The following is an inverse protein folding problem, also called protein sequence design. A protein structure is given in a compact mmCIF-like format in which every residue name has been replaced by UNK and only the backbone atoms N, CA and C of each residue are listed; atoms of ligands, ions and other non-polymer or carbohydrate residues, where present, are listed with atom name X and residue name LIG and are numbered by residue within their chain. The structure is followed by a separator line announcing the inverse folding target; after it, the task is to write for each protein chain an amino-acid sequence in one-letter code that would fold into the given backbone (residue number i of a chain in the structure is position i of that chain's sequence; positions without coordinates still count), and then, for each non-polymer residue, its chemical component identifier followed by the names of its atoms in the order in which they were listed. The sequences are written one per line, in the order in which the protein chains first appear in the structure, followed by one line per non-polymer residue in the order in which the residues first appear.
data_IF_095927847232
#
_entry.id   IF_095927847232
#
_cell.length_a   1.000
_cell.length_b   1.000
_cell.length_c   1.000
_cell.angle_alpha   90.00
_cell.angle_beta   90.00
_cell.angle_gamma   90.00
#
_symmetry.space_group_name_H-M   'P 1'
#
loop_
_entity.id
_entity.type
_entity.pdbx_description
1 polymer ?
#
# COMPACT_ATOMS: atom_id res chain seq x y z
N UNK A 1 15.64 -1.26 4.40
CA UNK A 1 15.82 -2.24 4.86
C UNK A 1 15.50 -3.63 3.95
N UNK A 2 17.12 -4.33 4.25
CA UNK A 2 16.70 -5.74 3.48
C UNK A 2 16.25 -6.39 4.22
N UNK A 3 15.92 -7.13 5.46
CA UNK A 3 14.95 -7.63 6.14
C UNK A 3 13.81 -7.40 5.87
N UNK A 4 12.96 -6.54 6.02
CA UNK A 4 11.85 -5.91 5.08
C UNK A 4 11.34 -6.54 4.13
N UNK A 5 12.27 -6.13 2.90
CA UNK A 5 11.91 -6.67 1.57
C UNK A 5 12.18 -8.05 1.23
N UNK A 6 12.75 -8.51 1.66
CA UNK A 6 12.93 -10.34 2.20
C UNK A 6 11.66 -10.94 2.80
N UNK A 7 11.19 -10.35 3.87
CA UNK A 7 9.96 -11.04 4.42
C UNK A 7 8.72 -10.85 3.05
N UNK A 8 8.39 -9.91 2.54
CA UNK A 8 7.81 -9.48 1.78
C UNK A 8 7.98 -10.17 0.55
N UNK A 9 9.10 -10.44 0.08
CA UNK A 9 9.73 -11.46 -1.16
C UNK A 9 9.62 -10.34 -2.30
N UNK A 10 10.22 -9.28 -2.28
CA UNK A 10 10.83 -8.29 -2.79
C UNK A 10 12.46 -8.65 -3.32
N UNK A 11 12.86 -9.45 -2.27
CA UNK A 11 14.02 -9.74 -2.39
C UNK A 11 14.24 -11.13 -2.06
N UNK A 12 14.97 -12.14 -2.23
CA UNK A 12 15.17 -13.26 -2.00
C UNK A 12 16.45 -14.01 -1.15
N UNK A 13 15.70 -14.24 0.66
CA UNK A 13 16.80 -14.53 1.01
C UNK A 13 18.10 -15.58 1.02
N UNK A 14 19.04 -15.97 1.00
CA UNK A 14 20.00 -16.82 1.11
C UNK A 14 19.71 -17.76 1.73
N UNK A 15 19.15 -18.05 2.72
CA UNK A 15 19.04 -18.86 3.82
C UNK A 15 17.59 -18.57 5.05
N UNK A 16 17.50 -19.54 5.76
CA UNK A 16 16.16 -19.52 6.54
C UNK A 16 14.64 -19.29 5.97
N UNK A 17 13.80 -19.14 6.98
CA UNK A 17 12.18 -19.21 6.82
C UNK A 17 11.42 -18.00 7.23
N UNK A 18 10.57 -17.94 6.66
CA UNK A 18 9.87 -16.89 6.52
C UNK A 18 8.12 -17.25 6.40
N UNK A 19 7.61 -17.10 8.42
CA UNK A 19 6.33 -17.68 8.01
C UNK A 19 5.51 -16.51 8.05
N UNK A 20 4.37 -16.40 7.64
CA UNK A 20 3.27 -15.34 7.40
C UNK A 20 1.89 -16.03 7.48
N UNK A 21 1.08 -15.90 8.57
CA UNK A 21 -0.54 -16.59 8.43
C UNK A 21 -0.32 -17.96 8.13
N UNK A 22 0.87 -18.35 9.10
CA UNK A 22 1.34 -20.06 9.15
C UNK A 22 2.19 -20.69 8.13
N UNK A 23 2.50 -19.68 6.64
CA UNK A 23 2.94 -20.36 6.10
C UNK A 23 3.86 -19.87 5.57
N UNK A 24 4.69 -20.97 4.95
CA UNK A 24 6.51 -20.54 5.06
C UNK A 24 6.69 -20.16 3.51
N UNK A 25 6.47 -18.62 3.73
CA UNK A 25 6.65 -17.67 1.98
C UNK A 25 7.95 -18.15 1.66
N UNK A 26 9.38 -18.59 1.91
CA UNK A 26 10.52 -18.57 1.17
C UNK A 26 10.01 -19.54 0.04
N UNK A 27 9.14 -20.58 0.44
CA UNK A 27 9.30 -21.54 -0.29
C UNK A 27 8.39 -21.92 -1.78
N UNK A 28 7.32 -20.68 -1.19
CA UNK A 28 5.86 -19.94 -2.56
C UNK A 28 6.67 -20.02 -4.25
N UNK A 29 5.92 -20.44 -4.96
CA UNK A 29 6.17 -20.14 -6.19
C UNK A 29 5.50 -18.41 -6.38
N UNK A 30 6.14 -17.74 -7.50
CA UNK A 30 5.72 -16.20 -7.29
C UNK A 30 4.19 -16.19 -8.24
N UNK A 31 3.59 -17.12 -8.27
CA UNK A 31 1.87 -17.48 -8.22
C UNK A 31 1.59 -17.49 -6.86
N UNK A 32 1.87 -18.84 -6.48
CA UNK A 32 1.96 -18.79 -4.64
C UNK A 32 1.46 -17.85 -3.46
N UNK A 33 2.77 -16.47 -4.19
CA UNK A 33 2.55 -15.79 -3.28
C UNK A 33 1.45 -13.92 -4.04
N UNK A 34 1.18 -14.30 -4.76
CA UNK A 34 -0.57 -13.41 -5.38
C UNK A 34 -1.29 -13.21 -4.25
N UNK A 35 -1.71 -14.44 -3.58
CA UNK A 35 -2.57 -14.20 -2.12
C UNK A 35 -1.88 -13.12 -0.76
N UNK A 36 -0.64 -13.95 -0.94
CA UNK A 36 -0.25 -13.05 0.54
C UNK A 36 -0.01 -11.49 -0.28
N UNK A 37 0.02 -11.12 -1.37
CA UNK A 37 0.93 -9.55 -1.66
C UNK A 37 -1.11 -8.75 -1.29
N UNK A 38 -1.87 -9.21 -1.37
CA UNK A 38 -3.49 -8.88 -1.21
C UNK A 38 -3.26 -8.61 0.51
N UNK A 39 -2.46 -9.51 1.25
CA UNK A 39 -2.44 -9.09 3.00
C UNK A 39 -1.56 -8.69 3.49
N UNK A 40 -0.40 -8.57 2.84
CA UNK A 40 1.12 -7.93 3.27
C UNK A 40 1.46 -6.75 2.74
N UNK A 41 1.17 -5.38 2.94
CA UNK A 41 1.47 -4.54 2.47
C UNK A 41 2.94 -4.32 3.02
N UNK A 42 3.86 -3.57 2.32
CA UNK A 42 5.38 -2.69 2.75
C UNK A 42 4.54 -1.22 2.61
N UNK A 43 5.04 -0.44 3.91
CA UNK A 43 5.11 1.05 3.89
C UNK A 43 6.88 1.45 3.82
N UNK A 44 6.68 2.00 2.91
CA UNK A 44 8.47 2.79 2.35
C UNK A 44 8.81 4.03 3.95
N UNK A 45 9.91 3.90 4.40
CA UNK A 45 10.15 5.08 4.75
C UNK A 45 10.27 6.36 4.61
N UNK A 46 10.40 6.18 3.10
CA UNK A 46 10.51 7.18 2.14
C UNK A 46 8.98 7.63 1.30
N UNK A 47 8.15 8.07 1.50
CA UNK A 47 6.22 8.28 1.27
C UNK A 47 7.08 8.87 -0.30
N UNK A 48 7.47 9.87 -0.32
CA UNK A 48 7.64 10.63 -1.38
C UNK A 48 8.44 9.61 -2.84
N UNK A 49 9.48 8.96 -2.70
CA UNK A 49 9.67 7.88 -3.73
C UNK A 49 8.60 6.58 -3.59
N UNK A 50 7.62 6.66 -2.77
CA UNK A 50 6.89 5.72 -3.14
C UNK A 50 5.31 6.07 -3.34
N UNK A 51 5.08 7.72 -3.72
CA UNK A 51 4.13 8.20 -4.06
C UNK A 51 4.11 8.56 -5.74
N UNK A 52 3.56 8.22 -6.94
CA UNK A 52 3.71 8.80 -8.14
C UNK A 52 3.58 10.39 -8.20
N UNK A 53 4.08 10.88 -8.34
CA UNK A 53 3.61 12.09 -8.28
C UNK A 53 2.81 13.45 -9.12
N UNK A 54 2.27 12.26 -10.50
CA UNK A 54 1.85 12.43 -11.40
C UNK A 54 0.26 12.05 -11.05
N UNK A 55 0.00 11.37 -10.01
CA UNK A 55 -1.19 10.89 -9.61
C UNK A 55 -2.16 11.73 -8.42
N UNK A 56 -3.19 12.23 -8.36
CA UNK A 56 -3.72 12.81 -7.60
C UNK A 56 -3.73 11.56 -6.21
N UNK A 57 -3.92 12.17 -4.64
CA UNK A 57 -4.10 11.42 -3.51
C UNK A 57 -4.74 10.00 -3.93
N UNK A 58 -6.17 10.75 -4.39
CA UNK A 58 -7.54 9.93 -4.58
C UNK A 58 -7.17 8.59 -5.47
N UNK A 59 -6.63 8.98 -7.08
CA UNK A 59 -5.89 7.92 -7.64
C UNK A 59 -5.09 7.26 -6.75
N UNK A 60 -4.09 7.29 -5.87
CA UNK A 60 -3.12 6.66 -5.40
C UNK A 60 -3.64 5.56 -4.42
N UNK A 61 -4.64 6.41 -3.30
CA UNK A 61 -5.15 5.04 -2.56
C UNK A 61 -6.62 4.43 -3.45
N UNK A 62 -6.93 4.75 -4.20
CA UNK A 62 -7.68 4.12 -4.89
C UNK A 62 -7.26 2.93 -5.97
N UNK A 63 -6.02 3.37 -6.11
CA UNK A 63 -5.38 2.50 -7.41
C UNK A 63 -5.49 0.72 -6.99
N UNK A 64 -5.17 0.26 -5.55
CA UNK A 64 -5.09 -0.96 -4.98
C UNK A 64 -6.64 -1.79 -5.04
N UNK A 65 -7.47 -0.69 -4.50
CA UNK A 65 -8.86 -1.01 -4.62
C UNK A 65 -9.14 -1.41 -6.18
N UNK A 66 -8.77 -1.35 -7.49
CA UNK A 66 -9.35 -1.12 -8.51
C UNK A 66 -8.36 -2.36 -8.61
N UNK A 67 -6.89 -2.44 -8.89
CA UNK A 67 -6.35 -3.33 -9.19
C UNK A 67 -7.15 -4.81 -8.69
N UNK A 68 -7.50 -4.60 -7.16
CA UNK A 68 -7.88 -6.21 -6.57
C UNK A 68 -9.34 -6.52 -7.25
N UNK A 69 -9.97 -5.47 -7.82
CA UNK A 69 -11.34 -5.70 -8.20
C UNK A 69 -12.28 -5.13 -6.70
N UNK A 70 -11.88 -4.84 -5.86
CA UNK A 70 -12.57 -4.58 -4.19
C UNK A 70 -13.27 -3.45 -4.27
N UNK A 71 -13.39 -2.57 -5.57
CA UNK A 71 -14.41 -1.98 -5.43
C UNK A 71 -14.95 -0.81 -6.64
N UNK A 72 -15.77 -0.48 -7.38
CA UNK A 72 -16.57 -0.16 -8.72
C UNK A 72 -15.80 1.54 -8.23
N UNK A 73 -16.17 2.59 -9.48
CA UNK A 73 -15.33 3.94 -9.38
C UNK A 73 -16.17 4.88 -8.33
N UNK A 74 -17.66 4.97 -7.85
CA UNK A 74 -17.98 5.37 -6.50
C UNK A 74 -17.26 4.52 -5.60
N UNK A 75 -17.64 3.42 -5.18
CA UNK A 75 -17.78 3.12 -3.92
C UNK A 75 -15.99 3.11 -3.65
N UNK A 76 -14.99 3.34 -4.61
CA UNK A 76 -13.55 3.33 -4.67
C UNK A 76 -13.79 4.93 -3.93
N UNK A 77 -13.98 5.93 -4.63
CA UNK A 77 -14.27 7.28 -4.00
C UNK A 77 -14.45 7.67 -2.35
N UNK A 78 -16.16 6.53 -2.42
CA UNK A 78 -16.38 6.93 -0.75
C UNK A 78 -14.86 6.04 0.05
N UNK A 79 -14.50 4.91 -0.38
CA UNK A 79 -13.69 4.15 0.74
C UNK A 79 -12.24 5.37 0.60
N UNK A 80 -12.12 6.12 -0.37
CA UNK A 80 -10.46 6.93 0.12
C UNK A 80 -11.05 8.34 0.78
N UNK A 81 -12.44 8.58 0.67
CA UNK A 81 -12.28 9.74 2.19
C UNK A 81 -12.34 8.70 3.04
N UNK A 82 -13.06 7.72 3.47
CA UNK A 82 -12.93 6.99 4.55
C UNK A 82 -11.51 6.78 4.76
N UNK A 83 -10.77 6.36 4.49
CA UNK A 83 -9.45 5.85 4.61
C UNK A 83 -8.60 7.17 4.81
N UNK A 84 -8.70 8.34 4.13
CA UNK A 84 -8.11 9.39 4.48
C UNK A 84 -8.43 9.75 5.81
N UNK A 85 -9.84 9.72 6.63
CA UNK A 85 -10.23 10.04 7.68
C UNK A 85 -9.46 8.99 9.35
N UNK A 86 -9.26 8.25 8.65
CA UNK A 86 -8.67 7.20 9.11
C UNK A 86 -7.22 6.68 10.14
N UNK A 87 -6.56 7.72 8.63
CA UNK A 87 -5.28 7.98 8.75
C UNK A 87 -5.24 9.36 9.59
N UNK A 88 -6.47 10.38 10.22
CA UNK A 88 -6.57 11.36 10.51
C UNK A 88 -6.02 12.80 9.09
N UNK A 89 -6.19 12.72 8.06
CA UNK A 89 -6.50 13.64 6.69
C UNK A 89 -7.87 13.88 6.58
N UNK A 90 -7.88 15.10 6.21
CA UNK A 90 -9.44 15.61 5.50
C UNK A 90 -9.35 15.14 4.31
N UNK A 91 -10.60 14.75 4.18
CA UNK A 91 -11.10 13.73 2.30
C UNK A 91 -10.61 15.24 1.65
N UNK A 92 -10.60 16.51 1.51
CA UNK A 92 -10.67 17.25 0.56
C UNK A 92 -8.61 17.52 0.12
N UNK A 93 -7.90 16.62 1.20
CA UNK A 93 -6.61 16.58 0.31
C UNK A 93 -6.93 15.70 -0.49
N UNK A 94 -7.77 14.45 -1.00
CA UNK A 94 -8.34 13.52 -2.14
C UNK A 94 -7.45 13.88 -3.67
N UNK A 95 -7.71 15.30 -3.50
CA UNK A 95 -7.74 15.66 -5.24
C UNK A 95 -6.44 16.76 -5.17
N UNK A 96 -5.62 16.97 -4.08
CA UNK A 96 -4.21 17.29 -4.34
C UNK A 96 -3.57 16.05 -5.11
N UNK A 97 -1.43 16.57 -4.99
CA UNK A 97 -0.94 15.56 -5.30
C UNK A 97 0.00 15.70 -4.60
N UNK A 98 1.11 14.45 -4.28
CA UNK A 98 1.74 14.16 -3.47
C UNK A 98 3.17 15.73 -2.95
N UNK A 99 3.11 15.85 -3.77
CA UNK A 99 4.12 17.60 -3.80
C UNK A 99 2.99 18.81 -2.79
N UNK A 100 1.96 18.75 -2.22
CA UNK A 100 1.34 20.19 -2.14
C UNK A 100 1.33 19.00 -0.46
N UNK A 101 1.58 18.12 -0.13
CA UNK A 101 1.82 17.60 1.46
C UNK A 101 2.79 17.97 2.11
N UNK A 102 2.68 17.99 3.21
CA UNK A 102 3.81 17.97 4.12
C UNK A 102 4.44 16.22 4.48
N UNK A 103 5.72 16.16 4.66
CA UNK A 103 6.15 14.91 4.95
C UNK A 103 5.17 13.44 5.41
N UNK A 104 4.91 14.28 6.67
CA UNK A 104 3.90 13.73 7.36
C UNK A 104 2.29 13.27 7.04
N UNK A 105 2.02 14.38 6.26
CA UNK A 105 0.58 13.64 5.58
C UNK A 105 1.19 13.27 4.26
N UNK A 106 2.18 12.67 3.18
CA UNK A 106 2.57 12.18 2.30
C UNK A 106 2.76 10.55 3.36
N UNK A 107 3.53 10.27 4.63
CA UNK A 107 3.71 9.26 5.52
C UNK A 107 1.86 8.89 5.40
N UNK A 108 1.26 9.66 5.96
CA UNK A 108 -0.08 9.10 6.26
C UNK A 108 -1.08 8.55 5.13
N UNK A 109 -0.74 8.99 4.19
CA UNK A 109 -1.29 9.14 2.76
C UNK A 109 -0.73 7.57 2.45
N UNK A 110 0.62 6.88 2.28
CA UNK A 110 1.22 5.74 2.13
C UNK A 110 0.34 4.97 3.18
N UNK A 111 0.34 4.79 4.45
CA UNK A 111 -0.55 4.27 5.43
C UNK A 111 -2.02 3.66 4.84
N UNK A 112 -2.80 4.88 4.66
CA UNK A 112 -4.21 5.14 3.89
C UNK A 112 -4.36 3.95 2.61
N UNK A 113 -2.80 4.08 2.09
CA UNK A 113 -2.91 3.22 0.65
C UNK A 113 -2.66 1.31 0.97
N UNK A 114 -2.21 1.47 1.97
CA UNK A 114 -1.67 0.07 2.61
C UNK A 114 -3.03 -0.46 3.27
N UNK A 115 -3.71 0.34 4.01
CA UNK A 115 -5.05 -0.71 4.01
C UNK A 115 -6.36 -0.32 3.70
N UNK A 116 -5.73 -0.37 2.32
CA UNK A 116 -7.30 0.04 1.29
C UNK A 116 -7.38 -1.34 0.52
N UNK A 117 -7.20 -2.35 0.82
CA UNK A 117 -7.33 -3.45 0.52
C UNK A 117 -7.48 -4.47 1.22
#
# INVERSE_FOLDING_TARGET
STVGRCVVRLDTPTGGEVVIDGTDVTRLSPRGMRPLRKKVHLVFQDPSSSLNPRMTIRQIIAEPLRLHGLAGRAEASARVDELLRQVGLRPELADRTPHQLSGGQRQRVSIARALSV
#
